data_IF_387975216516
#
_entry.id   IF_387975216516
#
_cell.length_a   1.000
_cell.length_b   1.000
_cell.length_c   1.000
_cell.angle_alpha   90.00
_cell.angle_beta   90.00
_cell.angle_gamma   90.00
#
_symmetry.space_group_name_H-M   'P 1'
#
loop_
_entity.id
_entity.type
_entity.pdbx_description
1 polymer ?
#
# COMPACT_ATOMS: atom_id res chain seq x y z
N UNK A 1 -2.90 15.08 -25.03
CA UNK A 1 -1.57 14.36 -24.22
C UNK A 1 -1.83 13.93 -23.27
N UNK A 2 -2.47 14.50 -22.30
CA UNK A 2 -2.75 13.67 -20.91
C UNK A 2 -3.55 12.02 -20.78
N UNK A 3 -4.42 12.68 -21.60
CA UNK A 3 -5.17 10.83 -22.09
C UNK A 3 -4.09 10.14 -22.45
N UNK A 4 -3.93 10.03 -23.69
CA UNK A 4 -3.09 9.42 -24.02
C UNK A 4 -1.74 9.01 -22.97
N UNK A 5 -1.22 9.87 -22.17
CA UNK A 5 -0.78 8.85 -21.20
C UNK A 5 -1.15 8.53 -20.03
N UNK A 6 -2.45 8.20 -19.69
CA UNK A 6 -3.16 7.64 -18.77
C UNK A 6 -3.72 6.51 -19.72
N UNK A 7 -4.10 6.40 -20.84
CA UNK A 7 -4.28 5.04 -21.52
C UNK A 7 -3.53 4.36 -21.51
N UNK A 8 -1.95 4.56 -22.40
CA UNK A 8 -0.54 4.50 -22.29
C UNK A 8 -0.25 3.59 -21.28
N UNK A 9 -0.52 4.20 -20.12
CA UNK A 9 -0.36 3.39 -18.39
C UNK A 9 -0.94 2.40 -17.91
N UNK A 10 -2.59 2.53 -18.84
CA UNK A 10 -3.83 1.64 -18.23
C UNK A 10 -3.10 0.19 -19.17
N UNK A 11 -3.06 0.53 -20.35
CA UNK A 11 -2.73 -0.45 -21.49
C UNK A 11 -1.15 -1.75 -21.06
N UNK A 12 -0.19 -0.45 -20.75
CA UNK A 12 1.03 -1.16 -20.56
C UNK A 12 1.23 -1.08 -19.03
N UNK A 13 0.26 -1.72 -18.42
CA UNK A 13 0.49 -2.07 -16.36
C UNK A 13 0.47 -3.24 -16.78
N UNK A 14 2.01 -4.34 -16.01
CA UNK A 14 2.40 -3.51 -14.87
C UNK A 14 3.35 -2.65 -15.65
N UNK A 15 3.70 -2.52 -16.17
CA UNK A 15 5.21 -1.66 -16.80
C UNK A 15 4.70 -0.05 -16.78
N UNK A 16 5.79 0.70 -15.92
CA UNK A 16 5.34 2.17 -15.63
C UNK A 16 5.87 2.88 -16.93
N UNK A 17 4.82 3.96 -17.26
CA UNK A 17 5.33 5.23 -18.07
C UNK A 17 6.11 6.28 -17.14
N UNK A 18 7.25 6.45 -17.96
CA UNK A 18 8.66 7.29 -17.40
C UNK A 18 8.45 8.38 -18.34
N UNK A 19 8.69 9.67 -17.37
CA UNK A 19 9.30 10.93 -18.21
C UNK A 19 10.08 11.02 -19.27
N UNK A 20 10.28 10.09 -19.01
CA UNK A 20 11.83 9.91 -20.29
C UNK A 20 11.19 9.33 -21.52
N UNK A 21 10.41 8.45 -21.24
CA UNK A 21 9.61 7.89 -22.30
C UNK A 21 8.56 8.65 -22.76
N UNK A 22 7.97 9.17 -22.10
CA UNK A 22 6.73 10.69 -22.62
C UNK A 22 7.32 11.82 -23.64
N UNK A 23 8.81 11.89 -23.05
CA UNK A 23 9.76 13.08 -23.90
C UNK A 23 9.77 12.65 -24.99
N UNK A 24 10.41 11.39 -25.36
CA UNK A 24 10.46 10.85 -26.42
C UNK A 24 9.20 10.19 -27.38
N UNK A 25 8.32 9.75 -26.92
CA UNK A 25 7.13 9.76 -27.24
C UNK A 25 6.30 10.37 -27.94
N UNK A 26 5.86 11.67 -27.16
CA UNK A 26 5.35 13.20 -27.75
C UNK A 26 5.92 13.91 -28.26
N UNK A 27 7.22 14.07 -28.29
CA UNK A 27 8.12 15.00 -28.79
C UNK A 27 8.56 16.21 -28.43
N UNK A 28 7.61 16.10 -26.77
CA UNK A 28 7.51 17.55 -26.07
C UNK A 28 8.62 17.63 -25.48
N UNK A 29 9.05 18.68 -24.38
CA UNK A 29 10.21 19.05 -23.61
C UNK A 29 10.12 18.06 -22.47
N UNK A 30 11.36 17.89 -21.95
CA UNK A 30 11.43 16.75 -21.17
C UNK A 30 10.10 17.52 -19.40
N UNK A 31 10.53 18.75 -19.23
CA UNK A 31 10.28 19.50 -18.38
C UNK A 31 8.69 19.53 -18.25
N UNK A 32 7.88 19.57 -19.61
CA UNK A 32 6.39 19.60 -19.99
C UNK A 32 6.06 17.90 -19.46
N UNK A 33 6.75 17.12 -19.97
CA UNK A 33 6.87 15.36 -19.85
C UNK A 33 6.95 14.96 -18.44
N UNK A 34 7.92 15.23 -17.41
CA UNK A 34 7.68 15.28 -15.91
C UNK A 34 6.66 16.03 -15.58
N UNK A 35 6.10 17.42 -15.86
CA UNK A 35 5.37 17.66 -15.03
C UNK A 35 3.61 17.10 -14.96
N UNK A 36 3.29 16.10 -16.56
CA UNK A 36 2.36 15.92 -16.85
C UNK A 36 2.29 14.44 -16.01
N UNK A 37 3.95 13.41 -16.08
CA UNK A 37 3.49 12.71 -14.91
C UNK A 37 3.83 12.69 -13.39
N UNK A 38 3.96 13.88 -12.89
CA UNK A 38 3.51 13.94 -11.80
C UNK A 38 2.19 14.59 -11.18
N UNK A 39 1.65 15.17 -12.21
CA UNK A 39 -0.11 15.24 -12.12
C UNK A 39 -0.72 14.16 -12.35
N UNK A 40 0.02 13.25 -12.82
CA UNK A 40 -0.91 11.75 -13.50
C UNK A 40 -0.82 11.24 -11.80
N UNK A 41 0.83 11.35 -11.30
CA UNK A 41 0.79 10.76 -9.77
C UNK A 41 -0.32 11.31 -9.00
N UNK A 42 -0.66 12.80 -8.98
CA UNK A 42 -1.42 13.40 -7.92
C UNK A 42 -2.93 12.59 -8.02
N UNK A 43 -2.66 13.04 -9.57
CA UNK A 43 -4.31 12.26 -9.73
C UNK A 43 -4.58 11.07 -9.38
N UNK A 44 -4.06 9.99 -9.25
CA UNK A 44 -4.10 8.77 -8.73
C UNK A 44 -4.49 8.45 -7.33
N UNK A 45 -3.58 9.36 -6.82
CA UNK A 45 -3.97 9.77 -5.29
C UNK A 45 -5.04 10.57 -4.76
N UNK A 46 -5.41 11.10 -5.22
CA UNK A 46 -6.80 11.74 -5.49
C UNK A 46 -8.24 10.44 -5.82
N UNK A 47 -7.79 9.75 -6.55
CA UNK A 47 -8.97 8.80 -7.18
C UNK A 47 -8.41 7.51 -5.99
N UNK A 48 -7.60 7.23 -5.23
CA UNK A 48 -7.25 6.08 -4.50
C UNK A 48 -8.37 6.23 -3.52
N UNK A 49 -9.06 6.98 -2.64
CA UNK A 49 -10.05 6.86 -1.73
C UNK A 49 -11.28 5.87 -2.27
N UNK A 50 -11.54 6.52 -3.65
CA UNK A 50 -12.89 5.90 -3.94
C UNK A 50 -12.30 4.62 -4.94
N UNK A 51 -11.06 3.93 -5.27
CA UNK A 51 -10.52 3.01 -5.56
C UNK A 51 -10.92 1.87 -4.03
N UNK A 52 -10.34 2.60 -2.82
CA UNK A 52 -10.29 1.51 -1.62
C UNK A 52 -12.15 1.64 -0.94
N UNK A 53 -12.97 2.15 -1.47
CA UNK A 53 -14.34 2.46 -1.12
C UNK A 53 -14.78 0.78 -2.40
N UNK A 54 -14.54 1.04 -3.58
CA UNK A 54 -15.03 0.16 -4.54
C UNK A 54 -14.22 -1.04 -4.08
N UNK A 55 -13.23 -1.46 -3.04
CA UNK A 55 -12.47 -2.25 -3.10
C UNK A 55 -13.17 -3.02 -1.45
N UNK A 56 -13.42 -2.32 -1.37
CA UNK A 56 -14.57 -2.70 0.35
C UNK A 56 -15.79 -3.09 -0.12
N UNK A 57 -16.60 -2.60 -1.06
CA UNK A 57 -17.59 -3.07 -1.49
C UNK A 57 -17.38 -4.47 -1.75
N UNK A 58 -16.23 -4.75 -2.83
CA UNK A 58 -16.39 -5.96 -3.37
C UNK A 58 -15.92 -6.74 -1.87
N UNK A 59 -15.04 -6.84 -1.04
CA UNK A 59 -14.61 -7.66 -0.08
C UNK A 59 -15.91 -7.96 0.62
N UNK A 60 -16.80 -6.84 1.09
CA UNK A 60 -17.89 -6.72 1.88
C UNK A 60 -18.92 -8.03 1.64
N UNK A 61 -19.15 -8.02 -0.41
CA UNK A 61 -19.89 -8.88 -0.48
C UNK A 61 -19.17 -10.43 -0.73
N UNK A 62 -18.08 -10.53 -0.87
CA UNK A 62 -17.08 -11.79 -0.89
C UNK A 62 -17.33 -12.70 0.49
N UNK A 63 -16.67 -11.43 1.46
CA UNK A 63 -17.16 -12.24 2.92
C UNK A 63 -17.90 -11.05 3.97
N UNK A 64 -18.98 -11.96 3.99
CA UNK A 64 -20.35 -10.90 4.75
C UNK A 64 -19.97 -10.82 6.33
N UNK A 65 -20.67 -10.19 6.87
CA UNK A 65 -20.58 -9.85 7.97
C UNK A 65 -20.36 -11.50 9.54
N UNK A 66 -21.50 -12.24 8.53
CA UNK A 66 -21.26 -13.61 9.27
C UNK A 66 -20.92 -14.22 9.13
N UNK A 67 -19.57 -14.02 7.80
CA UNK A 67 -18.49 -14.92 7.27
C UNK A 67 -17.58 -15.69 8.01
N UNK A 68 -17.69 -16.61 8.25
CA UNK A 68 -15.69 -17.66 9.20
C UNK A 68 -15.52 -18.52 8.49
N UNK A 69 -13.95 -18.20 8.37
CA UNK A 69 -13.22 -19.18 7.95
C UNK A 69 -13.20 -20.45 8.27
N UNK A 70 -13.07 -21.91 7.97
CA UNK A 70 -12.51 -22.63 8.67
C UNK A 70 -11.95 -22.91 9.99
N UNK A 71 -12.22 -24.01 10.43
CA UNK A 71 -11.23 -23.90 11.62
C UNK A 71 -9.44 -23.99 11.60
N UNK A 72 -8.66 -23.66 12.34
CA UNK A 72 -7.34 -24.35 12.33
C UNK A 72 -7.01 -25.36 11.92
N UNK A 73 -6.10 -25.99 11.06
CA UNK A 73 -6.34 -27.67 10.77
C UNK A 73 -6.77 -27.95 9.89
N UNK A 74 -8.08 -27.49 9.55
CA UNK A 74 -8.53 -28.01 7.76
C UNK A 74 -7.79 -27.23 6.60
N UNK A 75 -7.78 -28.47 5.99
CA UNK A 75 -7.65 -27.64 4.53
C UNK A 75 -8.21 -27.13 3.98
N UNK A 76 -7.60 -25.23 3.41
CA UNK A 76 -8.38 -24.52 2.17
C UNK A 76 -8.08 -24.49 1.20
N UNK A 77 -7.52 -25.86 0.42
CA UNK A 77 -6.87 -25.72 -0.94
C UNK A 77 -8.25 -25.51 -1.47
N UNK A 78 -9.34 -26.27 -1.48
CA UNK A 78 -10.83 -26.55 -1.99
C UNK A 78 -11.44 -24.87 -1.79
N UNK A 79 -11.25 -24.23 -0.54
CA UNK A 79 -12.03 -23.27 -0.26
C UNK A 79 -10.90 -21.80 -1.20
N UNK A 80 -9.97 -22.10 -1.22
CA UNK A 80 -8.89 -20.87 -1.84
C UNK A 80 -9.44 -20.75 -3.45
N UNK A 81 -9.86 -21.95 -4.17
CA UNK A 81 -10.29 -21.84 -5.70
C UNK A 81 -11.51 -21.27 -5.70
N UNK A 82 -12.16 -21.20 -4.93
CA UNK A 82 -13.43 -20.94 -4.98
C UNK A 82 -13.90 -18.99 -4.16
N UNK A 83 -12.42 -18.51 -3.49
CA UNK A 83 -12.70 -17.39 -2.72
C UNK A 83 -10.94 -16.56 -3.31
N UNK A 84 -11.38 -15.34 -3.39
CA UNK A 84 -10.04 -14.45 -3.72
C UNK A 84 -9.60 -13.63 -2.45
N UNK A 85 -9.45 -14.79 -1.45
CA UNK A 85 -8.65 -14.94 0.03
C UNK A 85 -7.52 -13.06 -0.38
N UNK A 86 -7.74 -12.67 0.23
CA UNK A 86 -6.63 -11.39 0.56
C UNK A 86 -5.02 -11.70 1.57
N UNK A 87 -4.34 -11.62 0.69
CA UNK A 87 -2.62 -11.42 1.27
C UNK A 87 -2.57 -9.95 1.68
N UNK A 88 -1.58 -10.11 2.68
CA UNK A 88 -0.67 -9.04 3.00
C UNK A 88 0.71 -9.38 3.30
N UNK A 89 1.99 -8.91 3.00
CA UNK A 89 2.74 -8.75 2.83
C UNK A 89 3.94 -7.35 3.16
N UNK A 90 5.11 -7.44 3.29
CA UNK A 90 6.17 -5.68 3.63
C UNK A 90 7.49 -6.17 1.78
N UNK A 91 7.32 -5.42 1.58
CA UNK A 91 8.45 -5.46 0.47
C UNK A 91 9.52 -4.12 0.45
N UNK A 92 10.62 -4.64 0.14
CA UNK A 92 11.67 -3.25 0.29
C UNK A 92 12.03 -2.98 -1.52
N UNK A 93 11.95 -1.52 -1.37
CA UNK A 93 12.12 -1.09 -3.01
C UNK A 93 13.52 0.05 -2.37
N UNK A 94 14.34 -0.43 -3.09
CA UNK A 94 15.59 -0.03 -2.71
C UNK A 94 16.56 0.36 -3.97
N UNK A 95 17.20 1.63 -4.60
CA UNK A 95 17.92 1.85 -5.79
C UNK A 95 17.91 3.03 -5.48
N UNK A 96 19.61 2.96 -4.63
CA UNK A 96 20.44 4.51 -4.24
C UNK A 96 21.27 4.42 -5.26
N UNK A 97 22.16 5.33 -5.67
CA UNK A 97 23.24 5.15 -6.15
C UNK A 97 24.60 4.95 -4.95
N UNK A 98 24.28 5.55 -4.20
CA UNK A 98 25.53 5.29 -2.95
C UNK A 98 25.48 4.42 -1.91
N UNK A 99 26.40 3.63 -1.56
CA UNK A 99 26.41 2.26 -0.74
C UNK A 99 27.14 2.39 0.34
N UNK A 100 27.37 3.40 0.72
CA UNK A 100 28.24 3.74 2.00
C UNK A 100 27.56 4.12 3.09
N UNK A 101 27.42 3.74 4.35
CA UNK A 101 27.19 4.53 5.70
C UNK A 101 25.69 3.63 5.13
N UNK A 102 25.34 2.89 5.34
CA UNK A 102 24.01 1.83 5.49
C UNK A 102 24.01 1.61 6.84
N UNK A 103 22.76 1.46 7.34
CA UNK A 103 22.53 0.46 8.40
C UNK A 103 20.90 0.53 8.70
N UNK A 104 20.41 -0.98 8.95
CA UNK A 104 18.87 -1.38 9.01
C UNK A 104 18.45 -0.65 10.58
N UNK A 105 17.39 0.24 10.94
CA UNK A 105 17.58 0.57 12.20
C UNK A 105 16.89 -0.51 12.94
N UNK A 106 17.48 -0.88 13.90
CA UNK A 106 16.97 -2.27 15.10
C UNK A 106 16.76 -4.13 15.51
N UNK A 107 17.92 -4.20 15.99
CA UNK A 107 18.47 -5.32 16.71
C UNK A 107 16.89 -5.55 16.92
N UNK A 108 16.15 -5.20 16.78
CA UNK A 108 14.32 -5.49 17.34
C UNK A 108 13.70 -6.75 16.48
N UNK A 109 13.68 -7.34 15.53
CA UNK A 109 13.03 -8.92 14.96
C UNK A 109 12.26 -8.33 13.88
N UNK A 110 11.74 -6.95 13.32
CA UNK A 110 10.82 -7.20 12.25
C UNK A 110 11.69 -6.33 11.56
N UNK A 111 10.84 -6.01 10.00
CA UNK A 111 11.15 -6.01 8.62
C UNK A 111 11.02 -4.03 9.45
N UNK A 112 12.17 -3.36 8.49
CA UNK A 112 12.42 -1.99 8.81
C UNK A 112 12.50 -1.44 6.98
N UNK A 113 12.49 -0.04 6.82
CA UNK A 113 12.72 0.61 6.06
C UNK A 113 14.09 0.73 6.03
N UNK A 114 14.87 1.15 5.16
CA UNK A 114 16.54 1.67 4.73
C UNK A 114 16.75 2.53 5.41
N UNK A 115 17.68 3.15 6.29
CA UNK A 115 18.09 4.07 6.91
C UNK A 115 19.69 4.36 6.50
N UNK A 116 19.94 5.93 6.42
CA UNK A 116 21.60 5.60 6.53
C UNK A 116 21.79 5.32 8.14
N UNK A 117 23.27 5.26 8.32
CA UNK A 117 24.10 5.36 9.78
C UNK A 117 23.59 6.75 10.32
N UNK A 118 23.61 7.23 11.32
CA UNK A 118 23.55 8.14 12.03
C UNK A 118 24.54 9.20 11.65
N UNK A 119 25.75 8.22 11.47
CA UNK A 119 27.56 9.17 10.97
C UNK A 119 26.92 10.07 9.78
N UNK A 120 26.40 9.20 8.87
CA UNK A 120 25.79 9.87 7.79
C UNK A 120 24.34 10.75 7.52
N UNK A 121 23.59 11.44 8.49
CA UNK A 121 22.41 12.03 8.86
C UNK A 121 21.47 11.13 9.24
N UNK A 122 21.26 9.50 8.99
CA UNK A 122 20.66 8.88 9.62
C UNK A 122 18.73 9.00 8.87
N UNK A 123 18.56 9.48 8.03
CA UNK A 123 17.63 9.65 6.94
C UNK A 123 17.40 8.11 6.31
N UNK A 124 16.20 8.38 6.01
CA UNK A 124 15.21 7.07 4.73
C UNK A 124 15.66 7.21 3.56
N UNK A 125 16.54 6.10 3.29
CA UNK A 125 16.55 5.88 1.99
C UNK A 125 16.50 4.97 1.47
N UNK A 126 15.40 3.80 2.01
CA UNK A 126 14.66 3.01 1.21
C UNK A 126 13.42 3.22 1.37
N UNK A 127 12.49 2.27 0.47
CA UNK A 127 10.95 2.54 0.70
C UNK A 127 10.50 1.13 0.81
N UNK A 128 10.16 0.81 2.58
CA UNK A 128 9.09 -0.18 2.77
C UNK A 128 7.71 0.05 2.66
N UNK A 129 7.77 -0.78 1.31
CA UNK A 129 6.34 -0.44 0.67
C UNK A 129 4.90 -2.36 1.46
N UNK A 130 4.20 -1.55 1.86
CA UNK A 130 3.19 -2.25 2.85
C UNK A 130 2.49 -2.79 1.30
N UNK A 131 2.04 -3.97 1.45
CA UNK A 131 1.09 -4.53 0.12
C UNK A 131 0.07 -5.00 0.70
N UNK A 132 -1.36 -5.23 0.37
CA UNK A 132 -2.66 -5.84 0.52
C UNK A 132 -3.27 -5.86 -1.03
N UNK A 133 -3.56 -7.55 -1.27
CA UNK A 133 -3.83 -7.51 -2.38
C UNK A 133 -4.75 -9.32 -2.24
N UNK A 134 -6.03 -9.34 -3.58
CA UNK A 134 -5.71 -10.19 -3.47
C UNK A 134 -6.25 -11.08 -5.33
N UNK A 135 -5.14 -10.84 -5.15
CA UNK A 135 -4.27 -11.00 -6.56
C UNK A 135 -5.01 -10.29 -7.76
N UNK A 136 -6.01 -10.07 -7.62
CA UNK A 136 -6.66 -8.76 -8.81
C UNK A 136 -6.45 -7.28 -8.57
N UNK A 137 -6.92 -6.65 -7.14
CA UNK A 137 -6.32 -5.41 -7.01
C UNK A 137 -5.23 -5.90 -5.94
N UNK A 138 -4.97 -4.08 -6.05
CA UNK A 138 -4.03 -4.01 -4.70
C UNK A 138 -3.80 -2.49 -4.45
N UNK A 139 -3.68 -2.67 -2.97
CA UNK A 139 -3.18 -1.22 -2.14
C UNK A 139 -1.75 -1.33 -2.14
N UNK A 140 -1.47 -0.21 -2.22
CA UNK A 140 0.23 -0.28 -1.62
C UNK A 140 0.23 1.16 -0.91
N UNK A 141 1.09 0.88 0.94
CA UNK A 141 1.39 1.92 1.08
C UNK A 141 2.80 2.22 1.74
N UNK A 142 3.31 3.26 1.78
CA UNK A 142 4.93 3.47 2.14
C UNK A 142 5.00 3.25 3.76
N UNK A 143 5.45 2.73 4.00
CA UNK A 143 5.78 2.23 5.89
C UNK A 143 7.51 2.90 6.37
N UNK A 144 7.37 2.84 7.99
CA UNK A 144 8.60 3.02 8.30
C UNK A 144 9.05 2.01 8.76
N UNK A 145 8.37 0.71 9.31
CA UNK A 145 8.29 -0.53 9.54
C UNK A 145 7.13 -1.64 9.86
N UNK A 146 7.29 -2.97 10.18
CA UNK A 146 6.29 -3.53 10.19
C UNK A 146 6.14 -3.80 11.36
N UNK A 147 5.22 -2.62 12.45
CA UNK A 147 4.74 -3.15 13.48
C UNK A 147 3.21 -3.03 13.84
N UNK A 148 2.97 -3.68 14.40
CA UNK A 148 1.24 -3.22 15.19
C UNK A 148 0.45 -2.20 15.13
N UNK A 149 1.25 -0.62 15.46
CA UNK A 149 0.99 0.53 15.54
C UNK A 149 1.17 0.96 13.94
N UNK A 150 1.98 0.57 13.30
CA UNK A 150 2.06 1.15 11.66
C UNK A 150 1.30 0.33 11.08
N UNK A 151 0.79 -0.73 10.79
CA UNK A 151 0.44 -1.65 9.70
C UNK A 151 -1.04 -2.09 10.29
N UNK A 152 -1.46 -1.72 11.41
CA UNK A 152 -2.05 -1.82 12.50
C UNK A 152 -3.41 -1.16 11.43
N UNK A 153 -3.53 -0.17 11.68
CA UNK A 153 -4.38 1.12 11.07
C UNK A 153 -4.27 0.85 9.63
N UNK A 154 -3.24 0.90 9.24
CA UNK A 154 -3.42 0.51 7.71
C UNK A 154 -4.59 -0.87 7.08
N UNK A 155 -4.27 -1.29 7.79
CA UNK A 155 -5.22 -2.50 7.45
C UNK A 155 -6.72 -2.56 8.09
N UNK A 156 -6.58 -2.32 8.90
CA UNK A 156 -8.32 -1.55 9.82
C UNK A 156 -8.70 -0.79 8.62
N UNK A 157 -8.33 0.38 8.04
CA UNK A 157 -8.71 1.08 7.30
C UNK A 157 -9.11 0.64 5.73
N UNK A 158 -8.14 -0.53 5.54
CA UNK A 158 -8.18 -1.01 4.10
C UNK A 158 -9.37 -2.07 3.70
N UNK A 159 -9.01 -3.17 4.71
CA UNK A 159 -9.83 -4.49 4.76
C UNK A 159 -11.67 -4.13 5.88
N UNK A 160 -12.50 -5.08 5.63
CA UNK A 160 -13.16 -5.09 6.74
C UNK A 160 -13.23 -6.01 7.78
N UNK A 161 -13.68 -6.16 8.75
CA UNK A 161 -13.01 -7.17 10.11
C UNK A 161 -13.31 -8.46 9.68
N UNK A 162 -13.93 -9.16 8.62
CA UNK A 162 -14.16 -10.53 8.19
C UNK A 162 -13.54 -10.92 7.24
N UNK A 163 -12.91 -9.99 6.45
CA UNK A 163 -12.08 -10.68 5.30
C UNK A 163 -11.07 -11.53 5.33
N UNK A 164 -11.40 -12.66 4.55
CA UNK A 164 -10.08 -13.63 5.00
C UNK A 164 -8.80 -13.22 4.56
N UNK A 165 -7.52 -13.35 5.18
CA UNK A 165 -6.79 -12.71 4.88
C UNK A 165 -5.46 -13.24 5.20
N UNK A 166 -4.62 -13.73 4.41
CA UNK A 166 -2.83 -14.78 4.75
C UNK A 166 -2.04 -13.50 4.68
N UNK A 167 -0.98 -13.89 5.52
CA UNK A 167 0.27 -13.38 5.48
C UNK A 167 1.56 -14.03 6.13
N UNK A 168 2.11 -13.50 6.20
CA UNK A 168 3.77 -14.44 6.51
C UNK A 168 3.67 -14.32 7.97
N UNK A 169 4.38 -14.96 8.96
CA UNK A 169 4.94 -15.06 10.30
C UNK A 169 4.73 -13.94 11.08
N UNK A 170 5.55 -12.89 10.11
CA UNK A 170 5.35 -11.60 11.14
C UNK A 170 3.92 -10.63 11.75
N UNK A 171 3.43 -11.00 11.48
CA UNK A 171 1.95 -10.27 11.42
C UNK A 171 0.94 -11.39 12.88
N UNK A 172 2.41 -11.36 13.70
CA UNK A 172 1.62 -12.06 15.05
C UNK A 172 0.31 -11.53 15.55
N UNK A 173 0.36 -10.19 15.19
CA UNK A 173 -0.65 -9.15 16.16
C UNK A 173 -2.37 -9.59 15.56
N UNK A 174 -2.49 -9.81 14.29
CA UNK A 174 -3.93 -9.68 13.37
C UNK A 174 -4.23 -11.05 13.98
N UNK A 175 -4.41 -11.89 14.43
CA UNK A 175 -5.39 -12.89 14.87
C UNK A 175 -5.87 -12.70 15.50
N UNK A 176 -5.23 -11.28 17.16
CA UNK A 176 -6.66 -10.68 17.77
C UNK A 176 -7.63 -9.91 17.13
N UNK A 177 -7.60 -9.28 15.94
CA UNK A 177 -8.03 -8.12 15.63
C UNK A 177 -9.68 -9.13 14.48
N UNK A 178 -8.45 -9.82 13.47
CA UNK A 178 -9.41 -10.48 12.29
C UNK A 178 -9.22 -11.87 13.01
N UNK A 179 -10.73 -12.47 13.04
CA UNK A 179 -11.05 -13.73 12.86
C UNK A 179 -10.72 -14.72 12.20
N UNK A 180 -10.85 -14.06 11.02
CA UNK A 180 -10.37 -15.19 9.76
C UNK A 180 -8.94 -15.20 9.18
N UNK A 181 -7.95 -14.37 9.75
CA UNK A 181 -6.76 -14.48 9.75
C UNK A 181 -5.61 -15.51 9.94
N UNK A 182 -5.11 -16.02 8.85
CA UNK A 182 -4.18 -16.91 8.86
C UNK A 182 -2.91 -16.78 8.55
N UNK A 183 -1.73 -17.45 9.11
CA UNK A 183 -0.12 -16.86 9.04
C UNK A 183 0.28 -18.43 8.45
N UNK A 184 1.08 -18.30 7.30
CA UNK A 184 1.93 -19.41 6.72
C UNK A 184 3.57 -18.87 7.56
N UNK A 185 4.37 -19.91 8.10
CA UNK A 185 6.01 -19.38 8.42
C UNK A 185 6.44 -19.33 6.85
N UNK A 186 7.56 -18.08 6.63
CA UNK A 186 8.45 -18.67 5.31
C UNK A 186 9.95 -18.90 5.79
N UNK A 187 10.24 -18.83 7.19
CA UNK A 187 11.05 -19.58 7.67
C UNK A 187 11.61 -20.78 8.68
N UNK A 188 10.29 -21.26 9.19
CA UNK A 188 10.55 -22.91 9.53
C UNK A 188 11.59 -23.96 8.25
N UNK A 189 12.00 -24.94 9.22
CA UNK A 189 13.24 -25.99 8.49
C UNK A 189 12.34 -27.16 8.40
N UNK A 190 12.88 -28.01 7.82
CA UNK A 190 11.89 -29.15 7.23
C UNK A 190 12.30 -30.14 8.79
N UNK A 191 11.11 -30.73 9.17
CA UNK A 191 11.73 -31.39 10.38
C UNK A 191 12.75 -32.98 10.30
N UNK A 192 12.57 -33.41 9.08
CA UNK A 192 13.86 -34.45 8.38
C UNK A 192 14.78 -33.93 8.85
N UNK A 193 15.84 -34.37 9.82
CA UNK A 193 16.92 -34.61 10.26
C UNK A 193 18.36 -34.36 8.59
N UNK A 194 17.73 -35.12 7.56
CA UNK A 194 18.45 -35.31 6.51
C UNK A 194 18.45 -34.07 5.78
N UNK A 195 17.23 -33.59 5.93
CA UNK A 195 16.60 -32.12 5.23
C UNK A 195 16.85 -31.03 5.67
N UNK A 196 17.29 -30.86 6.91
CA UNK A 196 17.51 -29.91 8.13
C UNK A 196 17.99 -28.25 7.57
N UNK A 197 18.59 -28.34 6.35
CA UNK A 197 19.02 -26.60 5.90
C UNK A 197 17.74 -26.74 4.87
N UNK A 198 17.19 -27.69 4.09
CA UNK A 198 16.08 -27.15 3.76
C UNK A 198 14.63 -26.75 4.25
N UNK A 199 13.63 -25.56 3.34
CA UNK A 199 13.06 -24.66 4.00
C UNK A 199 11.13 -25.89 3.39
N UNK A 200 10.63 -26.25 4.46
CA UNK A 200 9.55 -27.01 4.44
C UNK A 200 8.23 -26.36 3.60
N UNK A 201 8.47 -25.69 2.26
CA UNK A 201 6.88 -24.66 2.80
C UNK A 201 7.03 -23.63 1.46
N UNK A 202 5.64 -24.01 0.74
CA UNK A 202 5.20 -22.89 0.04
C UNK A 202 3.62 -22.77 0.19
N UNK A 203 2.82 -23.90 0.96
CA UNK A 203 1.58 -23.45 1.29
C UNK A 203 1.50 -24.89 2.70
N UNK A 204 0.49 -24.18 3.78
CA UNK A 204 0.49 -25.35 4.81
C UNK A 204 -1.51 -25.35 4.65
N UNK A 205 -1.56 -26.57 4.78
CA UNK A 205 -3.16 -26.85 4.55
C UNK A 205 -3.99 -25.12 3.59
N UNK A 206 -3.69 -25.35 2.28
CA UNK A 206 -4.20 -24.19 1.79
C UNK A 206 -3.68 -23.11 2.19
N UNK A 207 -3.02 -22.39 2.97
CA UNK A 207 -2.38 -21.38 3.78
C UNK A 207 -1.52 -21.26 3.49
N UNK A 208 -1.43 -19.81 2.50
CA UNK A 208 -0.09 -19.66 1.75
C UNK A 208 -0.06 -18.03 1.33
N UNK A 209 1.31 -17.55 0.81
CA UNK A 209 1.60 -16.07 0.89
C UNK A 209 1.40 -15.21 -0.68
N UNK A 210 1.36 -16.47 -1.84
CA UNK A 210 1.74 -16.33 -3.13
C UNK A 210 1.49 -15.52 -3.95
N UNK A 211 0.00 -14.99 -3.60
CA UNK A 211 -0.30 -13.68 -4.42
C UNK A 211 0.47 -12.41 -3.73
N UNK A 212 0.85 -12.21 -2.59
CA UNK A 212 1.68 -11.04 -2.58
C UNK A 212 2.76 -11.39 -2.94
N UNK A 213 3.71 -12.44 -2.87
CA UNK A 213 5.05 -12.59 -3.56
C UNK A 213 5.12 -12.76 -5.21
N UNK A 214 4.37 -13.38 -5.80
CA UNK A 214 4.11 -13.06 -7.21
C UNK A 214 4.14 -11.58 -7.34
N UNK A 215 2.99 -10.61 -7.08
CA UNK A 215 2.72 -8.97 -6.47
C UNK A 215 4.14 -8.65 -6.76
N UNK A 216 5.40 -8.66 -5.39
CA UNK A 216 6.36 -8.07 -4.67
C UNK A 216 7.44 -8.34 -6.35
N UNK A 217 7.45 -9.26 -7.25
CA UNK A 217 8.66 -9.32 -8.14
C UNK A 217 7.85 -8.44 -9.45
N UNK A 218 6.42 -8.00 -9.46
CA UNK A 218 6.00 -7.08 -10.38
C UNK A 218 6.22 -5.55 -10.29
N UNK A 219 5.98 -5.44 -9.01
CA UNK A 219 6.22 -3.79 -8.16
C UNK A 219 8.11 -3.74 -8.44
N UNK A 220 9.13 -4.57 -8.26
CA UNK A 220 10.27 -4.49 -8.16
C UNK A 220 10.94 -3.90 -9.96
N UNK A 221 9.99 -5.08 -10.45
CA UNK A 221 10.45 -4.77 -11.33
C UNK A 221 9.99 -3.26 -12.29
N UNK A 222 8.82 -2.79 -11.85
CA UNK A 222 8.52 -1.72 -12.39
C UNK A 222 8.79 -0.99 -11.46
N UNK A 223 9.53 -0.76 -10.74
CA UNK A 223 10.35 0.57 -9.79
C UNK A 223 11.69 0.40 -10.33
N UNK A 224 12.14 -0.49 -10.94
CA UNK A 224 13.39 -0.37 -11.64
C UNK A 224 13.34 0.76 -12.61
N UNK A 225 12.51 1.09 -13.53
CA UNK A 225 12.29 2.03 -14.37
C UNK A 225 12.41 3.34 -14.27
N UNK A 226 11.88 3.36 -12.61
CA UNK A 226 12.21 4.83 -12.14
C UNK A 226 13.22 5.06 -11.63
N UNK A 227 14.53 4.19 -11.87
CA UNK A 227 15.60 4.32 -10.91
C UNK A 227 15.58 4.37 -9.50
N UNK A 228 16.19 5.55 -9.11
CA UNK A 228 15.58 6.33 -7.69
C UNK A 228 14.50 7.07 -7.47
N UNK A 229 14.04 6.53 -6.04
CA UNK A 229 12.80 7.44 -5.93
C UNK A 229 13.37 7.88 -4.65
N UNK A 230 13.25 8.97 -4.07
CA UNK A 230 12.97 9.72 -3.20
C UNK A 230 11.96 9.07 -1.36
N UNK A 231 12.35 8.51 -1.12
CA UNK A 231 11.32 8.17 -0.06
C UNK A 231 10.32 8.92 0.52
N UNK A 232 10.13 10.22 0.30
CA UNK A 232 9.46 10.88 0.79
C UNK A 232 8.36 11.14 -0.22
N UNK A 233 8.54 11.05 -1.68
CA UNK A 233 7.27 11.12 -2.53
C UNK A 233 7.12 9.29 -3.30
N UNK A 234 7.45 8.24 -2.20
CA UNK A 234 7.22 7.14 -2.18
C UNK A 234 5.57 6.68 -2.17
N UNK A 235 4.74 7.69 -1.74
CA UNK A 235 3.44 7.23 -1.53
C UNK A 235 2.90 7.69 -2.62
N UNK A 236 3.40 8.64 -3.59
CA UNK A 236 2.91 8.96 -5.21
C UNK A 236 3.01 8.02 -5.93
N UNK A 237 4.29 7.27 -6.53
CA UNK A 237 4.65 6.66 -6.94
C UNK A 237 4.14 4.95 -6.54
N UNK A 238 3.71 4.55 -5.42
CA UNK A 238 3.37 3.47 -5.01
C UNK A 238 1.52 3.81 -5.30
N UNK A 239 0.92 4.68 -5.02
CA UNK A 239 -0.53 5.24 -5.70
C UNK A 239 -0.36 5.22 -6.81
N UNK A 240 0.05 6.00 -7.51
CA UNK A 240 -0.01 5.61 -8.95
C UNK A 240 0.12 4.36 -9.47
N UNK A 241 1.10 3.51 -9.03
CA UNK A 241 1.24 2.17 -10.03
C UNK A 241 -0.12 0.98 -9.27
N UNK A 242 -0.63 1.07 -7.82
CA UNK A 242 -1.56 0.75 -7.60
C UNK A 242 -3.21 1.22 -8.17
N UNK A 243 -3.26 2.33 -8.77
CA UNK A 243 -4.25 2.90 -9.34
C UNK A 243 -4.48 2.42 -10.80
N UNK A 244 -3.24 1.83 -11.01
CA UNK A 244 -3.40 1.76 -12.89
C UNK A 244 -3.49 0.18 -12.75
N UNK A 245 -3.47 -0.43 -11.66
CA UNK A 245 -3.31 -1.94 -11.61
C UNK A 245 -5.11 -2.11 -11.30
N UNK A 246 -5.56 -1.43 -10.35
CA UNK A 246 -6.70 -1.22 -9.79
C UNK A 246 -8.32 -0.71 -11.08
N UNK A 247 -7.78 0.16 -11.71
CA UNK A 247 -8.51 0.99 -13.11
C UNK A 247 -8.30 -0.82 -13.57
N UNK A 248 -7.33 -1.47 -13.76
CA UNK A 248 -7.55 -2.95 -14.49
C UNK A 248 -8.75 -3.57 -14.03
N UNK A 249 -9.09 -3.85 -12.76
CA UNK A 249 -9.81 -4.43 -12.36
C UNK A 249 -11.66 -4.01 -11.92
N UNK A 250 -11.30 -2.80 -11.64
CA UNK A 250 -12.82 -1.67 -11.94
C UNK A 250 -13.40 -1.34 -12.65
N UNK A 251 -12.23 -1.14 -13.16
CA UNK A 251 -12.80 0.20 -15.06
C UNK A 251 -13.22 1.15 -14.68
N UNK A 252 -13.05 2.62 -15.37
CA UNK A 252 -13.53 4.13 -15.31
C UNK A 252 -14.68 4.06 -15.12
N UNK A 253 -15.96 3.19 -15.36
CA UNK A 253 -17.44 3.23 -15.07
C UNK A 253 -17.20 3.41 -13.16
N UNK A 254 -17.24 2.17 -13.24
CA UNK A 254 -17.59 1.93 -11.51
C UNK A 254 -16.83 3.18 -10.57
N UNK A 255 -15.62 3.23 -11.31
CA UNK A 255 -15.06 4.67 -10.11
C UNK A 255 -15.57 5.80 -10.81
N UNK A 256 -15.86 6.33 -11.42
CA UNK A 256 -17.00 7.30 -11.97
C UNK A 256 -18.12 7.66 -11.20
N UNK A 257 -18.86 6.52 -11.27
CA UNK A 257 -19.85 6.48 -10.47
C UNK A 257 -19.43 6.85 -9.09
N UNK A 258 -18.77 5.93 -8.82
CA UNK A 258 -18.05 5.93 -7.11
C UNK A 258 -18.15 7.64 -6.71
N UNK A 259 -17.14 8.44 -7.74
CA UNK A 259 -16.58 9.98 -7.26
C UNK A 259 -17.83 10.60 -7.42
N UNK A 260 -18.67 10.25 -8.44
CA UNK A 260 -20.40 11.19 -8.29
C UNK A 260 -20.90 11.00 -7.43
N UNK A 261 -21.13 9.76 -6.18
CA UNK A 261 -21.95 9.34 -5.34
C UNK A 261 -21.12 10.39 -4.21
N UNK A 262 -19.85 10.36 -4.40
CA UNK A 262 -19.07 11.02 -2.86
C UNK A 262 -19.24 12.30 -3.17
N UNK A 263 -19.60 13.05 -4.49
CA UNK A 263 -20.04 14.65 -4.66
C UNK A 263 -21.24 14.79 -4.72
N UNK A 264 -22.20 14.03 -4.75
CA UNK A 264 -23.52 13.78 -4.19
C UNK A 264 -23.61 13.95 -2.47
N UNK A 265 -23.21 13.01 -2.09
CA UNK A 265 -23.45 12.83 -0.54
C UNK A 265 -22.30 14.78 0.03
N UNK A 266 -21.68 14.96 -0.25
CA UNK A 266 -20.76 16.11 -0.37
C UNK A 266 -21.77 16.98 -0.06
N UNK A 267 -22.30 17.27 -1.49
CA UNK A 267 -23.09 18.58 -1.57
C UNK A 267 -24.27 18.36 -0.65
N UNK A 268 -24.81 17.19 -0.47
CA UNK A 268 -25.98 17.29 0.41
C UNK A 268 -25.64 17.49 2.11
N UNK A 269 -24.15 17.26 2.32
CA UNK A 269 -24.01 17.51 3.26
C UNK A 269 -23.41 18.84 3.67
N UNK A 270 -22.71 19.62 2.63
CA UNK A 270 -23.06 21.21 2.83
C UNK A 270 -24.25 21.79 2.38
N UNK A 271 -25.59 21.08 2.20
CA UNK A 271 -26.51 21.95 2.29
C UNK A 271 -27.14 21.70 3.69
N UNK A 272 -27.11 20.40 4.12
CA UNK A 272 -27.60 20.81 5.48
C UNK A 272 -26.96 21.69 6.79
N UNK A 273 -25.75 21.45 6.66
CA UNK A 273 -24.94 22.85 7.36
C UNK A 273 -25.33 23.89 7.21
N UNK A 274 -25.50 24.41 5.98
CA UNK A 274 -25.77 25.49 6.02
C UNK A 274 -27.31 26.07 6.40
N UNK A 275 -28.25 24.85 6.50
CA UNK A 275 -29.30 25.25 7.30
C UNK A 275 -29.34 25.25 8.67
N UNK A 276 -28.16 25.02 9.45
CA UNK A 276 -27.44 25.12 10.95
C UNK A 276 -26.93 26.98 10.82
N UNK A 277 -26.06 27.26 10.19
CA UNK A 277 -25.01 28.10 10.22
C UNK A 277 -25.66 29.70 10.03
N UNK A 278 -27.12 29.78 9.68
CA UNK A 278 -27.76 30.73 9.92
C UNK A 278 -27.89 31.96 11.49
N UNK A 279 -26.19 31.94 11.94
CA UNK A 279 -25.92 32.43 13.06
C UNK A 279 -24.71 32.69 13.23
N UNK A 280 -24.20 33.62 12.37
CA UNK A 280 -22.65 34.19 12.71
C UNK A 280 -21.60 34.25 11.33
N UNK A 281 -21.24 35.44 11.03
CA UNK A 281 -20.39 35.75 9.87
C UNK A 281 -19.03 35.10 10.25
N UNK A 282 -18.18 35.16 9.06
CA UNK A 282 -16.59 34.99 9.22
C UNK A 282 -16.26 33.94 7.54
N UNK A 283 -16.13 34.43 6.80
CA UNK A 283 -14.68 34.74 6.31
C UNK A 283 -13.73 32.90 5.61
N UNK A 284 -13.45 32.49 4.47
CA UNK A 284 -12.44 32.48 4.10
C UNK A 284 -11.09 31.41 4.64
N UNK A 285 -11.30 30.34 3.94
CA UNK A 285 -9.71 29.79 4.30
C UNK A 285 -10.27 28.06 4.21
N UNK A 286 -10.39 27.69 2.85
CA UNK A 286 -10.57 26.15 2.72
C UNK A 286 -9.68 25.36 1.79
N UNK A 287 -9.39 26.07 0.75
CA UNK A 287 -8.51 25.86 -0.59
C UNK A 287 -7.06 24.98 -0.36
N UNK A 288 -6.32 25.72 0.60
CA UNK A 288 -5.03 25.16 0.57
C UNK A 288 -4.71 24.21 1.42
N UNK A 289 -5.69 23.40 1.89
CA UNK A 289 -5.37 22.45 2.97
C UNK A 289 -5.30 20.77 1.91
N UNK A 290 -5.93 20.09 1.20
CA UNK A 290 -6.16 19.30 0.59
C UNK A 290 -4.07 18.36 -0.28
N UNK A 291 -3.40 20.08 -0.41
CA UNK A 291 -2.47 19.42 -1.28
C UNK A 291 -1.25 19.08 -0.02
N UNK A 292 -1.14 20.06 1.06
CA UNK A 292 -0.64 19.80 2.28
C UNK A 292 -0.82 18.09 3.08
N UNK A 293 -1.98 17.51 2.38
CA UNK A 293 -2.25 16.35 3.52
C UNK A 293 -1.59 15.13 2.35
N UNK A 294 -1.18 15.03 1.28
CA UNK A 294 -0.31 14.01 0.71
C UNK A 294 0.65 14.18 0.74
N UNK A 295 1.51 15.28 1.26
CA UNK A 295 2.71 15.59 1.67
C UNK A 295 3.29 14.84 2.87
N UNK A 296 2.63 15.03 3.72
CA UNK A 296 3.06 14.69 5.42
C UNK A 296 2.00 13.68 5.99
N UNK A 297 2.32 12.56 5.16
CA UNK A 297 2.22 10.89 5.74
C UNK A 297 3.57 10.20 6.39
N UNK A 298 4.03 10.04 7.19
CA UNK A 298 4.90 9.15 7.81
C UNK A 298 6.35 9.50 7.51
N UNK A 299 7.11 10.37 7.67
CA UNK A 299 8.54 10.74 7.19
C UNK A 299 8.84 11.02 8.62
N UNK A 300 8.92 11.22 9.74
CA UNK A 300 9.90 11.42 11.02
C UNK A 300 10.24 10.24 11.14
N UNK A 301 11.35 9.44 11.46
CA UNK A 301 11.65 8.54 12.14
C UNK A 301 10.57 8.42 13.47
N UNK A 302 10.68 7.08 13.77
CA UNK A 302 10.20 6.84 15.51
C UNK A 302 11.14 7.50 16.60
N UNK A 303 10.76 8.45 16.96
CA UNK A 303 11.20 8.82 18.82
C UNK A 303 12.07 7.87 18.79
N UNK A 304 13.45 7.94 18.99
CA UNK A 304 13.79 7.02 20.23
C UNK A 304 14.03 7.63 21.70
N UNK A 305 13.05 7.38 22.73
CA UNK A 305 13.17 7.48 24.16
C UNK A 305 13.88 7.53 24.74
N UNK A 306 15.03 8.44 24.43
CA UNK A 306 16.55 8.92 25.26
C UNK A 306 15.71 9.38 26.55
N UNK A 307 16.31 8.80 27.43
CA UNK A 307 16.73 9.09 28.76
C UNK A 307 15.41 9.73 29.67
N UNK A 308 15.04 9.17 30.69
CA UNK A 308 14.65 9.93 31.39
C UNK A 308 15.89 10.78 32.10
N UNK A 309 15.35 11.88 32.50
CA UNK A 309 16.84 12.73 33.23
C UNK A 309 16.96 11.89 34.99
N UNK A 310 17.99 11.62 35.03
CA UNK A 310 18.20 11.62 36.18
C UNK A 310 17.74 13.14 36.97
N UNK A 311 16.98 12.97 37.79
CA UNK A 311 16.74 13.98 38.95
C UNK A 311 17.82 13.31 40.18
N UNK A 312 18.34 14.14 40.60
CA UNK A 312 19.36 15.04 41.92
C UNK A 312 18.82 13.61 42.69
#
# INVERSE_FOLDING_TARGET
MMGWAIEESFIRHPKVLTANEMHKRLGIKYQTALTMKRRMQIMACELMPAMRELIHKDLNKEFPAEFKLPKEGTDLTEFNERHNIVHADTLVLYSMRERYGRKRHSNKGLTSSIYRSAKYGGEQIGILAHQITNGKWVLLDSIPNLTANTVGPIIKKSLPRNTALFTDKDYTWLYRIYPNHRMVNHSLKSKDKRYKYSRDRWCQLGVHNQKSEGLNNSIKTAFRAYTYIRPKYSTMYLNEWSFFRNLRCFGLEELGKEKASEIVVANSRMSVNRSSDNAGDGCGDKYEKVTQACLHRHHEPPRSRRHLRACV
#
